data_IF_899285480531
#
_entry.id   IF_899285480531
#
_cell.length_a   1.000
_cell.length_b   1.000
_cell.length_c   1.000
_cell.angle_alpha   90.00
_cell.angle_beta   90.00
_cell.angle_gamma   90.00
#
_symmetry.space_group_name_H-M   'P 1'
#
loop_
_entity.id
_entity.type
_entity.pdbx_description
1 polymer ?
#
# COMPACT_ATOMS: atom_id res chain seq x y z
N UNK A 1 15.28 -10.37 10.95
CA UNK A 1 13.47 -10.73 10.72
C UNK A 1 12.77 -10.53 9.33
N UNK A 2 11.93 -11.09 9.20
CA UNK A 2 10.59 -10.69 8.27
C UNK A 2 9.16 -10.53 8.81
N UNK A 3 8.99 -9.40 8.59
CA UNK A 3 8.23 -8.66 8.88
C UNK A 3 6.67 -8.90 8.52
N UNK A 4 6.89 -9.96 7.25
CA UNK A 4 5.49 -10.51 6.64
C UNK A 4 4.94 -11.95 7.79
N UNK A 5 5.76 -12.12 8.40
CA UNK A 5 5.26 -13.11 9.39
C UNK A 5 5.37 -13.21 10.47
N UNK A 6 5.11 -11.58 11.35
CA UNK A 6 5.37 -10.85 12.71
C UNK A 6 3.68 -10.34 12.40
N UNK A 7 2.62 -11.06 13.41
CA UNK A 7 1.54 -10.80 13.87
C UNK A 7 1.57 -8.92 13.77
N UNK A 8 0.18 -8.47 12.90
CA UNK A 8 -0.01 -6.42 12.74
C UNK A 8 -0.41 -6.40 14.47
N UNK A 9 -0.34 -5.11 14.68
CA UNK A 9 -0.96 -4.76 15.74
C UNK A 9 -2.35 -3.40 15.90
N UNK A 10 -2.76 -3.70 14.52
CA UNK A 10 -4.31 -3.16 14.04
C UNK A 10 -5.72 -4.24 14.67
N UNK A 11 -4.92 -5.05 15.00
CA UNK A 11 -6.11 -5.95 16.03
C UNK A 11 -7.05 -6.85 14.95
N UNK A 12 -6.20 -7.00 13.53
CA UNK A 12 -6.51 -8.14 12.36
C UNK A 12 -5.71 -9.00 12.30
N UNK A 13 -6.35 -9.56 11.45
CA UNK A 13 -5.08 -10.91 11.05
C UNK A 13 -4.37 -10.70 9.91
N UNK A 14 -3.98 -9.19 9.86
CA UNK A 14 -3.12 -8.83 8.69
C UNK A 14 -1.37 -9.07 9.40
N UNK A 15 -0.33 -9.02 8.93
CA UNK A 15 1.08 -8.92 9.19
C UNK A 15 1.67 -7.42 9.21
N UNK A 16 2.27 -7.69 10.14
CA UNK A 16 3.05 -6.32 11.34
C UNK A 16 3.53 -5.31 9.66
N UNK A 17 4.05 -5.79 8.24
CA UNK A 17 4.52 -5.44 7.11
C UNK A 17 3.33 -4.59 6.73
N UNK A 18 1.74 -5.22 6.46
CA UNK A 18 0.64 -4.90 5.91
C UNK A 18 0.18 -3.79 6.59
N UNK A 19 0.36 -3.59 7.96
CA UNK A 19 -0.62 -2.59 8.98
C UNK A 19 0.77 -1.29 8.96
N UNK A 20 2.33 -1.73 9.40
CA UNK A 20 2.73 -0.38 8.80
C UNK A 20 2.77 -0.24 6.83
N UNK A 21 2.47 -1.01 6.39
CA UNK A 21 2.24 -0.23 5.11
C UNK A 21 0.74 0.76 4.70
N UNK A 22 -0.10 -0.01 5.51
CA UNK A 22 -1.71 1.23 5.46
C UNK A 22 -1.18 2.13 6.31
N UNK A 23 -1.12 2.14 7.44
CA UNK A 23 -0.90 3.37 8.28
C UNK A 23 0.40 4.32 7.84
N UNK A 24 1.20 3.65 7.21
CA UNK A 24 2.36 4.84 6.54
C UNK A 24 1.81 5.65 5.70
N UNK A 25 0.74 4.92 4.53
CA UNK A 25 0.27 5.24 3.64
C UNK A 25 -1.03 6.31 4.11
N UNK A 26 -1.75 6.64 4.71
CA UNK A 26 -3.00 6.78 5.51
C UNK A 26 -2.34 8.37 6.36
N UNK A 27 -1.51 7.78 6.90
CA UNK A 27 -0.83 8.72 7.64
C UNK A 27 0.06 9.68 7.29
N UNK A 28 0.92 9.26 6.31
CA UNK A 28 1.92 10.08 5.81
C UNK A 28 1.71 10.43 4.29
N UNK A 29 1.48 9.37 3.29
CA UNK A 29 1.46 9.91 1.84
C UNK A 29 0.08 10.73 1.92
N UNK A 30 -1.12 10.02 2.44
CA UNK A 30 -2.42 10.47 2.44
C UNK A 30 -2.33 11.99 2.44
N UNK A 31 -2.31 12.60 3.88
CA UNK A 31 -2.31 14.11 3.91
C UNK A 31 -1.19 14.56 3.61
N UNK A 32 0.09 14.10 2.91
CA UNK A 32 0.97 15.11 1.98
C UNK A 32 0.61 15.66 0.58
N UNK A 33 -0.08 14.26 -0.16
CA UNK A 33 -1.07 14.68 -1.18
C UNK A 33 -1.94 16.17 -0.86
N UNK A 34 -2.84 15.71 0.01
CA UNK A 34 -3.54 17.17 1.08
C UNK A 34 -2.60 18.63 0.81
N UNK A 35 -1.77 18.03 1.93
CA UNK A 35 -0.90 19.72 1.98
C UNK A 35 -0.29 20.22 0.35
N UNK A 36 0.35 18.98 -0.59
CA UNK A 36 0.18 19.60 -1.85
C UNK A 36 -0.97 20.37 -2.49
N UNK A 37 -1.47 19.46 -2.26
CA UNK A 37 -3.02 20.15 -2.74
C UNK A 37 -3.31 22.20 -1.84
N UNK A 38 -2.90 21.88 -0.94
CA UNK A 38 -2.57 23.23 -0.22
C UNK A 38 -1.86 24.28 -0.81
N UNK A 39 -0.92 23.61 -1.25
CA UNK A 39 0.29 24.90 -1.46
C UNK A 39 -0.08 25.43 -2.79
N UNK A 40 -0.39 24.71 -3.74
CA UNK A 40 -1.00 24.74 -4.96
C UNK A 40 -1.92 25.71 -5.04
N UNK A 41 -3.22 25.47 -4.52
CA UNK A 41 -4.52 26.54 -3.89
C UNK A 41 -3.74 27.79 -3.65
N UNK A 42 -2.36 27.97 -2.50
CA UNK A 42 -1.95 29.19 -1.88
C UNK A 42 -0.72 29.97 -3.34
N UNK A 43 -0.83 28.81 -4.29
CA UNK A 43 -0.35 29.28 -5.14
C UNK A 43 1.40 29.17 -5.38
N UNK A 44 1.89 28.77 -4.26
CA UNK A 44 2.66 28.16 -3.85
C UNK A 44 3.61 26.60 -4.43
N UNK A 45 3.58 27.13 -5.91
CA UNK A 45 3.80 25.70 -7.18
C UNK A 45 4.90 25.63 -6.95
N UNK A 46 6.54 26.54 -6.10
CA UNK A 46 7.40 26.55 -6.50
C UNK A 46 8.27 27.07 -5.29
N UNK A 47 9.00 26.38 -4.64
CA UNK A 47 9.15 25.29 -4.41
C UNK A 47 8.65 24.53 -3.62
N UNK A 48 7.73 24.86 -2.38
CA UNK A 48 7.02 23.96 -1.83
C UNK A 48 6.33 22.80 -2.34
N UNK A 49 5.26 23.12 -3.21
CA UNK A 49 3.87 22.54 -3.93
C UNK A 49 5.02 20.84 -4.73
N UNK A 50 6.32 21.29 -5.22
CA UNK A 50 6.85 20.73 -6.14
C UNK A 50 7.72 19.80 -5.30
N UNK A 51 8.40 20.23 -4.57
CA UNK A 51 9.55 19.08 -3.36
C UNK A 51 8.49 18.51 -2.77
N UNK A 52 7.37 18.67 -2.35
CA UNK A 52 6.62 17.53 -1.52
C UNK A 52 5.68 16.31 -2.69
N UNK A 53 4.93 16.87 -3.85
CA UNK A 53 4.75 16.10 -4.93
C UNK A 53 5.91 15.07 -5.58
N UNK A 54 7.56 15.61 -6.03
CA UNK A 54 8.04 14.81 -5.97
C UNK A 54 8.74 13.92 -4.87
N UNK A 55 8.59 14.12 -3.67
CA UNK A 55 8.83 13.57 -2.57
C UNK A 55 7.90 11.94 -2.46
N UNK A 56 6.75 12.82 -2.40
CA UNK A 56 5.86 11.63 -2.89
C UNK A 56 5.22 11.00 -3.94
N UNK A 57 5.79 11.31 -4.53
CA UNK A 57 5.99 10.23 -5.84
C UNK A 57 6.57 9.49 -6.25
N UNK A 58 8.32 10.03 -5.59
CA UNK A 58 9.23 9.07 -5.56
C UNK A 58 9.26 8.14 -4.52
N UNK A 59 8.73 8.23 -2.83
CA UNK A 59 8.14 7.26 -1.95
C UNK A 59 6.98 6.60 -2.26
N UNK A 60 6.02 7.04 -3.34
CA UNK A 60 4.84 6.11 -3.29
C UNK A 60 5.64 5.02 -4.35
N UNK A 61 6.59 4.91 -5.53
CA UNK A 61 7.23 4.44 -6.37
C UNK A 61 7.90 3.37 -5.92
N UNK A 62 8.60 3.68 -4.90
CA UNK A 62 9.36 2.83 -3.18
C UNK A 62 8.11 1.61 -3.12
N UNK A 63 7.07 2.28 -2.38
CA UNK A 63 6.22 1.50 -1.94
C UNK A 63 5.16 0.14 -2.44
N UNK A 64 5.23 0.99 -4.18
CA UNK A 64 4.31 0.15 -4.97
C UNK A 64 5.17 -1.02 -5.90
N UNK A 65 6.56 -0.66 -6.09
CA UNK A 65 7.76 -1.63 -6.53
C UNK A 65 7.88 -2.68 -5.19
N UNK A 66 8.04 -2.21 -4.55
CA UNK A 66 8.42 -3.12 -3.20
C UNK A 66 7.40 -3.76 -2.23
N UNK A 67 6.56 -3.77 -2.32
CA UNK A 67 5.33 -3.55 -1.22
C UNK A 67 4.05 -4.56 -1.97
N UNK A 68 3.49 -3.24 -3.00
CA UNK A 68 2.10 -3.32 -3.80
C UNK A 68 2.57 -4.43 -4.86
N UNK A 69 3.80 -4.62 -5.76
CA UNK A 69 3.49 -5.52 -6.83
C UNK A 69 3.57 -6.64 -6.08
N UNK A 70 4.75 -6.98 -5.14
CA UNK A 70 4.89 -8.14 -5.11
C UNK A 70 3.81 -8.93 -4.44
N UNK A 71 2.72 -8.22 -3.41
CA UNK A 71 1.71 -8.43 -2.90
C UNK A 71 0.96 -9.05 -3.73
N UNK A 72 0.54 -8.38 -5.07
CA UNK A 72 -0.16 -8.15 -5.65
C UNK A 72 -0.06 -9.52 -6.77
N UNK A 73 1.46 -9.49 -7.48
CA UNK A 73 1.59 -10.84 -7.83
C UNK A 73 1.91 -12.34 -7.37
N UNK A 74 1.60 -12.49 -6.50
CA UNK A 74 1.86 -13.38 -5.05
C UNK A 74 -0.02 -13.94 -4.52
N UNK A 75 -0.35 -12.96 -4.27
CA UNK A 75 -1.98 -12.73 -3.71
C UNK A 75 -2.93 -12.66 -4.81
N UNK A 76 -2.78 -11.68 -5.57
CA UNK A 76 -4.12 -11.60 -6.75
C UNK A 76 -3.83 -12.60 -7.86
N UNK A 77 -2.90 -11.74 -8.37
CA UNK A 77 -2.98 -12.17 -9.97
C UNK A 77 -2.88 -13.81 -10.13
N UNK A 78 -2.63 -14.87 -9.44
CA UNK A 78 -3.02 -16.17 -9.65
C UNK A 78 -4.72 -16.31 -9.30
N UNK A 79 -5.23 -15.68 -9.21
CA UNK A 79 -6.70 -15.70 -9.08
C UNK A 79 -7.48 -15.08 -10.42
N UNK A 80 -6.68 -14.49 -10.82
CA UNK A 80 -7.44 -13.92 -12.29
C UNK A 80 -7.08 -15.02 -13.60
N UNK A 81 -8.24 -14.57 -14.54
CA UNK A 81 -10.10 -14.07 -14.31
C UNK A 81 -10.55 -14.78 -13.14
N UNK A 82 -10.64 -15.61 -13.24
CA UNK A 82 -11.09 -16.91 -12.60
C UNK A 82 -12.23 -16.53 -11.33
N UNK A 83 -11.38 -15.64 -10.21
CA UNK A 83 -12.17 -15.36 -9.40
C UNK A 83 -12.53 -13.61 -9.11
N UNK A 84 -12.79 -13.07 -9.96
CA UNK A 84 -12.94 -11.59 -10.27
C UNK A 84 -14.32 -11.20 -9.13
N UNK A 85 -15.45 -12.42 -9.09
CA UNK A 85 -16.38 -12.15 -8.08
C UNK A 85 -16.17 -11.77 -6.91
N UNK A 86 -14.92 -12.28 -6.24
CA UNK A 86 -14.78 -12.32 -5.26
C UNK A 86 -13.94 -10.94 -4.60
N UNK A 87 -14.56 -10.04 -3.50
CA UNK A 87 -13.83 -8.91 -3.23
C UNK A 87 -12.77 -9.04 -2.81
N UNK A 88 -11.94 -9.92 -2.19
CA UNK A 88 -10.15 -10.22 -2.15
C UNK A 88 -9.40 -10.15 -2.94
N UNK A 89 -10.00 -10.30 -4.22
CA UNK A 89 -9.67 -10.06 -5.48
C UNK A 89 -9.66 -8.96 -6.83
N UNK A 90 -11.00 -8.47 -6.71
CA UNK A 90 -11.68 -7.53 -7.49
C UNK A 90 -11.00 -6.30 -7.23
N UNK A 91 -11.30 -5.78 -5.75
CA UNK A 91 -10.95 -4.85 -5.41
C UNK A 91 -9.32 -4.13 -5.35
N UNK A 92 -8.21 -5.33 -5.09
CA UNK A 92 -6.70 -4.87 -5.73
C UNK A 92 -6.93 -5.02 -6.91
N UNK A 93 -7.54 -5.29 -8.22
CA UNK A 93 -7.59 -5.21 -9.21
C UNK A 93 -8.34 -3.84 -9.30
N UNK A 94 -9.00 -3.40 -8.94
CA UNK A 94 -9.88 -1.44 -9.15
C UNK A 94 -8.03 -0.95 -8.58
N UNK A 95 -7.98 -0.66 -7.18
CA UNK A 95 -6.99 -0.90 -6.92
C UNK A 95 -5.50 -0.27 -7.83
N UNK A 96 -4.84 -1.40 -8.22
CA UNK A 96 -3.70 -1.34 -9.12
C UNK A 96 -4.57 -0.58 -10.49
N UNK A 97 -5.30 -0.88 -11.07
CA UNK A 97 -5.79 0.22 -12.06
C UNK A 97 -5.95 1.62 -12.14
N UNK A 98 -6.77 2.10 -10.58
CA UNK A 98 -6.92 3.54 -10.81
C UNK A 98 -5.96 3.95 -9.85
N UNK A 99 -4.92 3.26 -9.26
CA UNK A 99 -3.24 3.66 -8.44
C UNK A 99 -2.54 3.85 -10.08
N UNK A 100 -2.04 2.63 -10.25
CA UNK A 100 -1.77 3.28 -11.66
C UNK A 100 -1.42 3.75 -12.11
N UNK A 101 -3.04 4.24 -12.95
CA UNK A 101 -3.30 5.29 -13.87
C UNK A 101 -2.54 6.68 -12.81
N UNK A 102 -3.11 6.71 -11.45
CA UNK A 102 -3.04 8.02 -10.72
C UNK A 102 -0.79 7.99 -10.44
N UNK A 103 -0.42 6.94 -10.58
CA UNK A 103 0.90 7.16 -10.05
C UNK A 103 1.55 7.47 -11.87
N UNK A 104 1.15 6.78 -12.71
CA UNK A 104 1.52 7.06 -14.09
C UNK A 104 1.29 9.20 -14.15
N UNK A 105 0.17 9.38 -14.36
CA UNK A 105 -0.06 10.51 -14.61
C UNK A 105 0.48 12.07 -13.23
N UNK A 106 0.54 11.16 -12.28
CA UNK A 106 1.41 11.94 -10.93
C UNK A 106 2.60 12.28 -11.55
N UNK A 107 3.62 11.25 -12.04
CA UNK A 107 5.08 10.86 -12.61
C UNK A 107 4.76 11.85 -13.72
N UNK A 108 4.13 11.86 -14.78
CA UNK A 108 4.06 12.77 -15.85
C UNK A 108 4.26 14.53 -15.43
N UNK A 109 2.72 14.68 -14.30
CA UNK A 109 3.14 15.70 -13.49
C UNK A 109 4.49 16.49 -13.07
N UNK A 110 5.01 15.51 -12.43
CA UNK A 110 6.59 15.91 -11.88
C UNK A 110 7.28 15.76 -12.73
N UNK A 111 7.64 15.53 -13.99
CA UNK A 111 8.38 15.33 -15.19
C UNK A 111 8.29 16.70 -16.11
N UNK A 112 6.87 17.06 -15.86
CA UNK A 112 6.26 18.10 -16.66
C UNK A 112 6.90 19.64 -15.91
N UNK A 113 6.51 19.51 -14.63
CA UNK A 113 7.63 20.58 -13.79
C UNK A 113 8.79 20.58 -13.86
N UNK A 114 9.69 19.50 -13.92
CA UNK A 114 10.88 19.84 -13.90
C UNK A 114 11.53 20.37 -15.41
N UNK A 115 10.86 19.72 -16.38
CA UNK A 115 10.92 20.04 -17.83
C UNK A 115 10.80 21.54 -18.17
N UNK A 116 9.80 21.64 -17.49
CA UNK A 116 9.14 23.53 -17.74
C UNK A 116 10.18 24.47 -16.83
N UNK A 117 11.04 24.09 -15.50
CA UNK A 117 11.69 24.82 -14.91
C UNK A 117 13.36 24.80 -15.69
N UNK A 118 13.64 23.97 -16.49
CA UNK A 118 14.90 23.59 -16.92
C UNK A 118 14.81 24.41 -18.29
N UNK A 119 13.19 24.17 -19.21
CA UNK A 119 13.06 25.43 -20.07
C UNK A 119 13.60 26.56 -19.74
N UNK A 120 12.45 26.82 -18.89
CA UNK A 120 12.34 28.30 -18.09
C UNK A 120 13.66 29.22 -17.81
N UNK A 121 14.96 28.10 -17.59
CA UNK A 121 16.03 28.18 -16.87
C UNK A 121 17.15 28.83 -18.21
N UNK A 122 16.93 27.95 -19.16
CA UNK A 122 17.28 27.98 -20.22
C UNK A 122 17.31 29.41 -20.99
N UNK A 123 15.90 29.28 -21.36
CA UNK A 123 15.06 30.70 -21.68
C UNK A 123 16.03 31.94 -21.43
N UNK A 124 15.75 32.00 -19.75
CA UNK A 124 16.18 32.92 -19.06
C UNK A 124 17.60 33.15 -19.49
N UNK A 125 18.63 32.30 -19.35
CA UNK A 125 19.59 32.19 -19.82
C UNK A 125 20.23 32.76 -21.05
N UNK A 126 19.29 32.84 -22.01
CA UNK A 126 19.47 33.30 -23.57
C UNK A 126 18.48 34.44 -23.80
N UNK A 127 18.43 35.12 -22.42
CA UNK A 127 17.89 37.08 -22.69
C UNK A 127 16.38 36.70 -23.62
N UNK A 128 15.92 35.70 -23.14
CA UNK A 128 14.28 35.50 -23.65
C UNK A 128 13.20 36.27 -22.47
N UNK A 129 12.55 37.40 -23.25
CA UNK A 129 11.51 37.63 -22.11
C UNK A 129 10.23 36.49 -22.03
N UNK A 130 9.97 36.35 -22.75
CA UNK A 130 8.68 35.21 -22.89
C UNK A 130 8.92 33.96 -22.61
N UNK A 131 8.21 33.37 -21.64
CA UNK A 131 8.56 32.61 -20.49
C UNK A 131 7.44 31.73 -20.68
N UNK A 132 6.68 31.81 -20.95
CA UNK A 132 4.83 31.37 -20.79
C UNK A 132 5.06 30.30 -21.63
N UNK A 133 5.30 30.50 -23.06
CA UNK A 133 5.39 29.06 -24.21
C UNK A 133 5.67 27.54 -23.39
N UNK A 134 6.94 27.85 -22.74
CA UNK A 134 7.20 26.00 -22.10
C UNK A 134 6.07 25.95 -21.13
N UNK A 135 5.25 27.04 -20.58
CA UNK A 135 4.41 26.33 -19.31
C UNK A 135 3.31 25.29 -19.53
N UNK A 136 2.79 24.02 -18.90
CA UNK A 136 2.11 23.56 -18.99
C UNK A 136 0.39 24.25 -18.93
N UNK A 137 -0.17 24.33 -20.03
CA UNK A 137 -1.48 24.73 -19.96
C UNK A 137 -2.52 24.37 -19.66
N UNK A 138 -2.89 23.05 -19.68
CA UNK A 138 -3.40 22.22 -18.80
C UNK A 138 -2.87 21.46 -17.60
N UNK A 139 -2.38 21.93 -16.75
CA UNK A 139 -1.73 21.72 -15.83
C UNK A 139 -3.04 21.42 -14.54
N UNK A 140 -3.87 22.53 -14.65
CA UNK A 140 -4.91 22.34 -13.79
C UNK A 140 -6.25 21.13 -13.67
N UNK A 141 -6.53 20.73 -15.14
CA UNK A 141 -7.24 19.98 -15.22
C UNK A 141 -6.94 18.76 -14.93
N UNK A 142 -5.03 18.12 -15.05
CA UNK A 142 -4.85 16.88 -15.05
C UNK A 142 -4.06 16.68 -13.07
N UNK A 143 -3.68 18.02 -12.90
CA UNK A 143 -3.66 17.74 -11.37
C UNK A 143 -5.02 17.36 -10.78
N UNK A 144 -6.16 17.69 -10.95
CA UNK A 144 -7.42 17.54 -10.56
C UNK A 144 -7.59 15.89 -10.64
N UNK A 145 -7.52 15.52 -12.01
CA UNK A 145 -7.87 14.04 -12.22
C UNK A 145 -6.85 12.91 -11.60
N UNK A 146 -5.29 13.38 -10.85
CA UNK A 146 -4.24 12.98 -10.16
C UNK A 146 -4.80 12.92 -8.89
N UNK A 147 -5.35 13.94 -8.41
CA UNK A 147 -5.71 14.07 -7.04
C UNK A 147 -7.22 13.43 -6.64
N UNK A 148 -8.18 13.59 -8.12
CA UNK A 148 -9.19 12.46 -7.79
C UNK A 148 -9.15 11.05 -7.79
N UNK A 149 -7.95 10.17 -8.72
CA UNK A 149 -7.57 9.40 -8.94
C UNK A 149 -7.05 8.81 -7.63
N UNK A 150 -6.34 9.68 -7.03
CA UNK A 150 -5.53 9.21 -5.71
C UNK A 150 -6.14 9.08 -4.70
N UNK A 151 -6.71 9.51 -4.22
CA UNK A 151 -8.16 9.81 -2.98
C UNK A 151 -9.22 8.50 -3.74
N UNK A 152 -9.45 8.13 -4.78
CA UNK A 152 -9.96 6.56 -5.25
C UNK A 152 -8.98 5.78 -4.57
N UNK A 153 -8.05 5.82 -5.03
CA UNK A 153 -7.12 4.72 -4.90
C UNK A 153 -6.72 4.42 -3.10
N UNK A 154 -7.03 5.78 -2.80
CA UNK A 154 -7.06 5.52 -0.98
C UNK A 154 -8.08 4.56 -0.34
N UNK A 155 -9.13 5.06 -1.27
CA UNK A 155 -10.47 4.63 -0.62
C UNK A 155 -10.42 2.70 -0.88
N UNK A 156 -9.81 2.23 -1.74
CA UNK A 156 -9.78 1.24 -2.56
C UNK A 156 -8.84 0.31 -1.89
N UNK A 157 -7.66 0.78 -1.60
CA UNK A 157 -6.67 0.26 -0.60
C UNK A 157 -6.95 0.10 0.78
N UNK A 158 -7.56 1.38 1.35
CA UNK A 158 -8.16 0.37 2.51
C UNK A 158 -9.01 -0.64 2.37
N UNK A 159 -10.58 -0.47 1.91
CA UNK A 159 -11.50 -1.51 0.94
C UNK A 159 -10.44 -2.73 1.31
N UNK A 160 -9.21 -2.84 0.28
CA UNK A 160 -8.87 -4.06 0.13
C UNK A 160 -8.22 -4.46 1.40
N UNK A 161 -7.50 -4.21 2.17
CA UNK A 161 -6.53 -3.93 3.75
C UNK A 161 -7.94 -4.53 4.45
N UNK A 162 -9.41 -3.95 4.35
CA UNK A 162 -10.52 -4.42 5.25
C UNK A 162 -10.65 -6.03 4.44
N UNK A 163 -10.88 -5.71 3.35
CA UNK A 163 -11.55 -7.39 2.62
C UNK A 163 -10.59 -8.54 2.68
N UNK A 164 -8.85 -8.48 3.22
CA UNK A 164 -8.22 -9.50 3.25
C UNK A 164 -7.57 -9.61 4.92
N UNK A 165 -8.19 -8.66 5.73
CA UNK A 165 -7.87 -9.03 7.23
C UNK A 165 -8.96 -8.57 8.50
N UNK A 166 -10.45 -8.12 7.83
CA UNK A 166 -11.34 -7.77 8.63
C UNK A 166 -12.49 -9.48 8.38
N UNK A 167 -12.06 -10.33 9.77
CA UNK A 167 -12.12 -11.28 10.42
C UNK A 167 -12.03 -11.66 11.23
N UNK A 168 -12.74 -11.05 12.70
CA UNK A 168 -13.13 -11.25 14.04
C UNK A 168 -11.35 -11.44 14.88
N UNK A 169 -11.87 -10.67 16.01
CA UNK A 169 -10.96 -10.40 17.07
C UNK A 169 -10.36 -11.95 17.56
N UNK A 170 -8.54 -11.73 17.61
CA UNK A 170 -8.00 -12.88 17.87
C UNK A 170 -8.96 -13.51 19.34
N UNK A 171 -9.08 -14.65 18.84
CA UNK A 171 -9.23 -15.70 20.24
C UNK A 171 -8.07 -16.23 20.98
N UNK A 172 -7.16 -15.85 20.89
CA UNK A 172 -6.42 -15.98 21.63
C UNK A 172 -6.02 -15.24 22.76
N UNK A 173 -7.15 -15.24 23.75
CA UNK A 173 -7.70 -14.96 25.16
C UNK A 173 -8.61 -15.75 25.93
N UNK A 174 -8.94 -16.91 25.37
CA UNK A 174 -9.70 -18.30 26.02
C UNK A 174 -8.30 -19.44 25.63
N UNK A 175 -7.21 -19.46 26.62
CA UNK A 175 -6.32 -20.98 26.99
C UNK A 175 -7.50 -21.64 27.74
N UNK A 176 -8.35 -22.87 27.00
CA UNK A 176 -8.66 -23.25 28.48
C UNK A 176 -7.48 -24.20 28.91
N UNK A 177 -7.47 -23.78 30.19
CA UNK A 177 -6.53 -24.04 31.49
C UNK A 177 -6.58 -25.57 31.37
N UNK A 178 -5.91 -26.22 30.68
CA UNK A 178 -5.59 -27.30 30.74
C UNK A 178 -5.38 -28.28 31.99
N UNK A 179 -6.38 -29.10 31.99
CA UNK A 179 -6.12 -29.45 33.60
C UNK A 179 -5.59 -30.65 33.26
N UNK A 180 -4.09 -31.25 34.13
CA UNK A 180 -3.14 -31.73 33.82
C UNK A 180 -3.56 -33.20 34.11
N UNK A 181 -3.20 -33.90 32.70
CA UNK A 181 -3.65 -35.42 32.54
C UNK A 181 -3.08 -36.42 33.87
N UNK A 182 -3.75 -36.96 34.54
CA UNK A 182 -2.97 -38.06 35.92
C UNK A 182 -2.29 -39.02 34.48
N UNK A 183 -0.89 -39.26 34.72
CA UNK A 183 -0.38 -40.19 34.40
C UNK A 183 -0.68 -41.67 34.53
N UNK A 184 -0.98 -42.18 33.98
CA UNK A 184 -1.63 -44.02 33.84
C UNK A 184 -0.35 -44.54 33.81
N UNK A 185 -0.14 -45.03 34.58
CA UNK A 185 1.29 -45.87 34.40
C UNK A 185 0.96 -47.57 33.75
N UNK A 186 1.74 -47.90 32.65
CA UNK A 186 2.07 -49.29 31.96
C UNK A 186 1.77 -50.44 33.07
N UNK A 187 0.87 -51.76 32.85
CA UNK A 187 1.59 -52.92 33.43
C UNK A 187 2.74 -53.56 33.09
N UNK A 188 3.54 -54.00 33.77
CA UNK A 188 4.48 -54.56 33.34
C UNK A 188 4.24 -55.77 33.37
N UNK A 189 4.60 -56.59 32.07
CA UNK A 189 4.33 -57.87 31.96
C UNK A 189 5.48 -59.10 32.39
N UNK A 190 4.32 -59.71 33.39
CA UNK A 190 5.12 -61.35 33.96
C UNK A 190 4.96 -62.18 33.14
N UNK A 191 5.82 -63.29 32.72
CA UNK A 191 6.18 -63.76 32.37
C UNK A 191 5.37 -65.40 32.59
N UNK A 192 4.58 -66.09 31.65
CA UNK A 192 3.84 -67.39 32.49
C UNK A 192 4.49 -68.38 32.29
N UNK A 193 4.75 -69.65 32.75
CA UNK A 193 5.14 -70.66 33.19
C UNK A 193 4.08 -71.89 32.63
N UNK A 194 4.96 -72.85 31.81
CA UNK A 194 4.36 -74.15 31.22
C UNK A 194 4.29 -74.91 31.81
N UNK A 195 3.22 -75.52 32.28
CA UNK A 195 3.11 -76.62 32.61
C UNK A 195 3.19 -77.90 31.31
N UNK A 196 3.47 -79.17 31.55
CA UNK A 196 4.15 -80.38 31.22
C UNK A 196 2.49 -81.15 31.22
N UNK A 197 2.59 -82.01 29.86
CA UNK A 197 1.77 -83.11 30.30
C UNK A 197 1.93 -83.75 28.32
#
# INVERSE_FOLDING_TARGET
MDLRLQPGFLGTNASLLSDLSLVAYVLFIAPAMLIGFVFARQGKHRPHHQYLMNAVTFVNWLLIIFLMAVSYLNGVLPGLPGSLGQPAIFLPTLHLLFGGAAQLLATYTVYRMWREDTQVAAARKRGEREVTRYWFKSAKPVMRAVLGLWLLTVVLGVATYVSFYAASPSEAATVPEATPAVTEAAPETTPAVTPES
#
